data_IF_021661056321
#
_entry.id   IF_021661056321
#
_cell.length_a   1.000
_cell.length_b   1.000
_cell.length_c   1.000
_cell.angle_alpha   90.00
_cell.angle_beta   90.00
_cell.angle_gamma   90.00
#
_symmetry.space_group_name_H-M   'P 1'
#
loop_
_entity.id
_entity.type
_entity.pdbx_description
1 polymer ?
#
# COMPACT_ATOMS: atom_id res chain seq x y z
N UNK A 1 -36.33 -3.71 -10.60
CA UNK A 1 -34.79 -4.48 -11.26
C UNK A 1 -34.68 -4.74 -9.79
N UNK A 2 -35.04 -6.39 -9.48
CA UNK A 2 -34.33 -6.71 -8.26
C UNK A 2 -33.00 -6.97 -8.37
N UNK A 3 -31.88 -6.57 -7.78
CA UNK A 3 -30.81 -7.08 -7.51
C UNK A 3 -30.54 -8.69 -7.54
N UNK A 4 -29.44 -9.19 -8.07
CA UNK A 4 -29.45 -10.68 -7.97
C UNK A 4 -28.62 -10.97 -6.52
N UNK A 5 -28.98 -11.86 -5.81
CA UNK A 5 -28.43 -12.03 -4.68
C UNK A 5 -26.38 -12.21 -4.52
N UNK A 6 -26.24 -13.19 -5.18
CA UNK A 6 -25.07 -13.55 -5.96
C UNK A 6 -24.45 -12.12 -5.99
N UNK A 7 -24.51 -11.62 -6.50
CA UNK A 7 -23.95 -9.91 -6.74
C UNK A 7 -23.53 -9.18 -5.47
N UNK A 8 -24.70 -9.12 -4.97
CA UNK A 8 -24.78 -8.47 -3.26
C UNK A 8 -23.70 -9.06 -2.31
N UNK A 9 -23.82 -10.96 -2.60
CA UNK A 9 -22.53 -11.20 -1.44
C UNK A 9 -21.30 -11.10 -1.93
N UNK A 10 -21.04 -11.35 -3.43
CA UNK A 10 -19.82 -10.84 -3.73
C UNK A 10 -19.28 -9.42 -3.61
N UNK A 11 -20.33 -8.22 -3.53
CA UNK A 11 -19.85 -7.17 -3.51
C UNK A 11 -19.52 -6.96 -1.88
N UNK A 12 -20.42 -7.36 -0.99
CA UNK A 12 -19.99 -7.31 0.53
C UNK A 12 -18.55 -8.09 0.85
N UNK A 13 -18.03 -9.03 0.44
CA UNK A 13 -16.92 -10.02 0.25
C UNK A 13 -16.19 -8.99 0.11
N UNK A 14 -15.96 -8.51 -1.09
CA UNK A 14 -15.00 -7.23 -1.43
C UNK A 14 -15.17 -6.38 -0.13
N UNK A 15 -15.67 -5.74 -0.38
CA UNK A 15 -15.64 -4.03 0.66
C UNK A 15 -15.30 -4.70 1.96
N UNK A 16 -15.47 -5.83 2.60
CA UNK A 16 -14.76 -6.67 3.60
C UNK A 16 -13.36 -6.62 3.43
N UNK A 17 -13.01 -7.40 2.25
CA UNK A 17 -11.76 -7.13 2.35
C UNK A 17 -10.94 -6.34 2.62
N UNK A 18 -11.36 -5.05 1.52
CA UNK A 18 -10.78 -3.69 1.61
C UNK A 18 -10.62 -3.57 2.44
N UNK A 19 -11.91 -3.18 3.34
CA UNK A 19 -11.58 -2.72 4.76
C UNK A 19 -10.76 -3.41 5.62
N UNK A 20 -10.49 -4.42 5.94
CA UNK A 20 -9.64 -5.25 6.70
C UNK A 20 -7.83 -5.00 5.93
N UNK A 21 -7.73 -5.41 4.59
CA UNK A 21 -6.84 -4.73 4.24
C UNK A 21 -6.44 -3.18 4.85
N UNK A 22 -7.27 -2.28 4.27
CA UNK A 22 -6.73 -1.18 4.81
C UNK A 22 -6.47 -0.77 6.06
N UNK A 23 -7.03 -1.51 6.80
CA UNK A 23 -7.25 -1.02 8.36
C UNK A 23 -6.07 -1.55 8.84
N UNK A 24 -5.87 -3.00 8.67
CA UNK A 24 -4.56 -3.76 9.13
C UNK A 24 -3.46 -3.08 8.47
N UNK A 25 -3.60 -2.52 7.38
CA UNK A 25 -2.44 -1.71 6.60
C UNK A 25 -1.78 -0.73 7.35
N UNK A 26 -3.18 0.05 7.78
CA UNK A 26 -2.88 1.40 8.39
C UNK A 26 -2.45 0.82 9.28
N UNK A 27 -2.93 0.63 10.49
CA UNK A 27 -1.90 -0.15 11.65
C UNK A 27 -0.56 -0.71 11.62
N UNK A 28 -0.53 -1.15 10.79
CA UNK A 28 0.70 -1.76 10.30
C UNK A 28 2.30 -0.36 10.22
N UNK A 29 1.80 0.62 9.22
CA UNK A 29 2.55 1.58 8.68
C UNK A 29 2.31 2.32 9.69
N UNK A 30 1.47 2.85 10.33
CA UNK A 30 1.47 3.89 11.13
C UNK A 30 2.76 3.39 12.35
N UNK A 31 2.62 2.33 12.75
CA UNK A 31 3.56 1.52 13.40
C UNK A 31 4.94 1.68 12.97
N UNK A 32 5.00 1.12 11.84
CA UNK A 32 6.17 1.31 11.03
C UNK A 32 6.53 2.90 11.35
N UNK A 33 5.74 3.85 10.69
CA UNK A 33 6.26 5.27 11.41
C UNK A 33 7.14 5.43 12.73
N UNK A 34 6.07 5.13 13.48
CA UNK A 34 6.38 5.58 14.70
C UNK A 34 7.82 4.67 15.20
N UNK A 35 8.13 3.64 15.10
CA UNK A 35 9.25 2.82 15.16
C UNK A 35 10.51 3.65 14.46
N UNK A 36 10.16 4.16 13.31
CA UNK A 36 11.42 5.19 12.32
C UNK A 36 11.88 6.20 12.97
N UNK A 37 10.74 6.74 13.72
CA UNK A 37 10.74 8.18 14.60
C UNK A 37 11.69 8.04 15.85
N UNK A 38 11.13 6.87 16.32
CA UNK A 38 11.96 6.21 17.99
C UNK A 38 13.49 6.24 17.39
N UNK A 39 13.52 5.54 16.30
CA UNK A 39 15.13 5.28 15.52
C UNK A 39 16.15 6.64 15.76
N UNK A 40 15.17 7.69 14.90
CA UNK A 40 15.68 9.01 15.15
C UNK A 40 15.69 9.15 16.83
N UNK A 41 14.65 9.64 17.35
CA UNK A 41 14.59 9.99 18.64
C UNK A 41 15.94 9.58 19.50
N UNK A 42 16.28 7.96 19.36
CA UNK A 42 17.31 7.70 20.52
C UNK A 42 18.18 7.73 19.70
N UNK A 43 18.77 8.46 18.51
CA UNK A 43 19.69 8.27 17.32
C UNK A 43 20.74 6.93 17.30
N UNK A 44 19.78 6.05 16.95
CA UNK A 44 21.02 4.41 16.75
C UNK A 44 21.62 4.65 15.63
N UNK A 45 23.07 4.51 15.58
CA UNK A 45 24.13 4.32 14.59
C UNK A 45 23.62 3.42 13.41
N UNK A 46 22.86 2.20 13.64
CA UNK A 46 22.50 1.46 12.93
C UNK A 46 21.47 1.94 11.74
N UNK A 47 20.67 3.43 12.40
CA UNK A 47 19.83 3.97 11.24
C UNK A 47 20.23 5.05 10.35
N UNK A 48 21.09 6.17 11.97
CA UNK A 48 21.57 7.57 11.69
C UNK A 48 22.93 7.14 10.75
N UNK A 49 23.70 6.29 11.19
CA UNK A 49 25.31 6.51 10.31
C UNK A 49 25.52 6.96 8.82
N UNK A 50 26.97 7.93 8.64
CA UNK A 50 26.83 8.04 7.48
C UNK A 50 26.69 6.33 6.15
N UNK A 51 26.12 6.96 5.11
CA UNK A 51 26.13 5.59 4.14
C UNK A 51 24.81 4.74 4.63
N UNK A 52 23.68 5.54 5.71
CA UNK A 52 22.40 5.04 5.67
C UNK A 52 21.26 5.91 5.05
N UNK A 53 22.10 7.30 4.34
CA UNK A 53 20.75 7.85 3.33
C UNK A 53 19.55 6.96 2.97
N UNK A 54 20.35 6.24 1.87
CA UNK A 54 19.04 4.88 1.09
C UNK A 54 18.47 4.58 1.94
N UNK A 55 19.11 4.22 2.76
CA UNK A 55 17.77 3.05 4.08
C UNK A 55 17.12 3.94 4.48
N UNK A 56 17.15 4.87 5.02
CA UNK A 56 16.38 6.19 5.48
C UNK A 56 15.38 7.05 4.56
N UNK A 57 15.96 6.94 3.61
CA UNK A 57 14.75 7.31 2.36
C UNK A 57 13.94 6.24 1.88
N UNK A 58 14.37 4.80 1.88
CA UNK A 58 13.27 3.77 1.56
C UNK A 58 12.37 3.48 2.42
N UNK A 59 13.33 3.45 3.66
CA UNK A 59 12.31 2.84 4.66
C UNK A 59 11.09 4.22 5.20
N UNK A 60 11.34 5.37 4.87
CA UNK A 60 9.99 6.12 4.75
C UNK A 60 9.16 6.45 3.61
N UNK A 61 9.97 6.19 2.35
CA UNK A 61 8.99 6.15 1.05
C UNK A 61 7.96 4.44 1.60
N UNK A 62 8.41 3.51 2.20
CA UNK A 62 7.43 2.37 2.48
C UNK A 62 6.63 2.67 3.07
N UNK A 63 6.98 3.48 4.51
CA UNK A 63 5.66 3.66 5.53
C UNK A 63 4.98 4.68 4.64
N UNK A 64 4.98 5.71 4.17
CA UNK A 64 4.41 6.81 3.69
C UNK A 64 3.21 5.98 2.17
N UNK A 65 3.93 5.30 1.56
CA UNK A 65 3.55 4.75 0.02
C UNK A 65 2.05 3.68 1.21
N UNK A 66 2.47 2.86 2.02
CA UNK A 66 1.99 1.84 2.79
C UNK A 66 0.73 2.60 3.23
N UNK A 67 1.24 3.87 4.07
CA UNK A 67 0.28 5.05 4.85
C UNK A 67 -0.96 4.98 3.30
N UNK A 68 -0.99 5.70 2.95
CA UNK A 68 -1.63 6.07 1.37
C UNK A 68 -2.40 4.87 0.73
N UNK A 69 -1.86 4.14 0.46
CA UNK A 69 -2.45 2.10 -0.01
C UNK A 69 -3.41 2.09 1.23
N UNK A 70 -2.86 1.95 2.01
CA UNK A 70 -4.03 1.69 3.23
C UNK A 70 -5.22 2.50 3.18
N UNK A 71 -5.05 3.84 3.28
CA UNK A 71 -6.64 4.31 2.85
C UNK A 71 -7.08 4.70 1.34
N UNK A 72 -5.99 4.05 0.66
CA UNK A 72 -6.67 3.60 -1.04
C UNK A 72 -7.47 2.75 -1.09
N UNK A 73 -7.52 1.90 -0.10
CA UNK A 73 -7.71 0.61 -0.45
C UNK A 73 -9.39 0.36 0.70
N UNK A 74 -9.39 1.55 1.68
CA UNK A 74 -10.45 2.05 2.54
C UNK A 74 -11.50 2.84 1.55
N UNK A 75 -10.80 3.71 1.19
CA UNK A 75 -11.92 4.78 0.21
C UNK A 75 -12.65 3.81 -1.20
N UNK A 76 -11.78 2.97 -1.57
CA UNK A 76 -12.34 2.09 -2.29
C UNK A 76 -13.26 0.98 -1.87
N UNK A 77 -12.86 1.01 -0.46
CA UNK A 77 -14.41 -0.31 0.06
C UNK A 77 -15.93 0.92 0.11
N UNK A 78 -15.56 2.00 0.29
CA UNK A 78 -16.37 2.97 0.16
C UNK A 78 -16.77 3.56 -0.83
N UNK A 79 -16.12 3.76 -1.95
CA UNK A 79 -16.42 3.87 -3.37
C UNK A 79 -17.71 2.25 -3.64
N UNK A 80 -16.91 1.27 -3.35
CA UNK A 80 -17.87 0.15 -4.05
C UNK A 80 -19.06 -0.13 -3.11
N UNK A 81 -19.49 0.21 -2.40
CA UNK A 81 -20.44 0.59 -0.75
C UNK A 81 -21.06 1.75 -1.82
N UNK A 82 -20.55 2.92 -2.55
CA UNK A 82 -21.54 4.10 -2.72
C UNK A 82 -22.06 4.05 -4.26
N UNK A 83 -21.26 3.25 -4.92
CA UNK A 83 -21.16 3.36 -6.50
C UNK A 83 -20.69 1.86 -6.74
N UNK A 84 -21.22 1.08 -6.86
CA UNK A 84 -20.99 -0.87 -7.33
C UNK A 84 -20.27 -0.80 -8.43
N UNK A 85 -21.28 -0.02 -9.32
CA UNK A 85 -20.33 0.51 -10.99
C UNK A 85 -19.16 0.54 -11.29
N UNK A 86 -19.14 1.57 -10.29
CA UNK A 86 -17.74 2.12 -10.10
C UNK A 86 -16.42 1.41 -10.26
N UNK A 87 -16.56 -0.15 -9.60
CA UNK A 87 -15.62 -0.81 -8.85
C UNK A 87 -15.79 -2.30 -10.03
N UNK A 88 -14.58 -3.18 -9.87
CA UNK A 88 -14.34 -4.31 -10.46
C UNK A 88 -13.45 -5.19 -9.37
N UNK A 89 -13.72 -6.52 -9.93
CA UNK A 89 -12.17 -7.63 -9.46
C UNK A 89 -11.38 -7.47 -9.92
N UNK A 90 -11.10 -6.47 -11.02
CA UNK A 90 -9.25 -6.09 -11.33
C UNK A 90 -8.95 -5.27 -10.72
N UNK A 91 -10.04 -4.02 -10.52
CA UNK A 91 -9.66 -2.81 -10.30
C UNK A 91 -8.92 -3.28 -8.32
N UNK A 92 -9.69 -4.11 -8.11
CA UNK A 92 -9.80 -4.80 -6.36
C UNK A 92 -8.22 -5.54 -6.38
N UNK A 93 -7.91 -6.25 -7.18
CA UNK A 93 -6.79 -7.30 -7.40
C UNK A 93 -5.61 -5.83 -7.56
N UNK A 94 -5.95 -5.13 -8.40
CA UNK A 94 -4.63 -4.22 -8.60
C UNK A 94 -4.19 -3.70 -7.29
N UNK A 95 -5.11 -2.40 -6.43
CA UNK A 95 -5.13 -2.25 -5.38
C UNK A 95 -4.76 -3.05 -4.54
N UNK A 96 -5.22 -4.26 -4.19
CA UNK A 96 -4.69 -5.26 -3.05
C UNK A 96 -2.73 -5.38 -3.72
N UNK A 97 -2.38 -5.60 -4.60
CA UNK A 97 -1.28 -6.00 -4.90
C UNK A 97 -0.75 -4.59 -4.62
N UNK A 98 -0.73 -3.69 -5.00
CA UNK A 98 -0.21 -2.28 -5.13
C UNK A 98 -0.03 -2.05 -3.32
N UNK A 99 -0.80 -2.62 -2.37
CA UNK A 99 -0.64 -2.54 -1.15
C UNK A 99 0.31 -3.43 -0.67
N UNK A 100 0.65 -4.58 -1.27
CA UNK A 100 1.60 -5.35 -0.51
C UNK A 100 3.20 -4.46 -1.83
N UNK A 101 3.22 -4.70 -2.94
CA UNK A 101 4.63 -4.74 -3.83
C UNK A 101 5.34 -3.35 -3.69
N UNK A 102 4.46 -2.35 -3.76
CA UNK A 102 4.90 -1.12 -3.23
C UNK A 102 5.80 -0.82 -2.28
N UNK A 103 4.67 -0.78 -0.85
CA UNK A 103 5.82 -0.51 -0.07
C UNK A 103 7.14 -1.33 0.68
N UNK A 104 6.14 -2.78 0.06
CA UNK A 104 7.43 -3.71 0.76
C UNK A 104 8.80 -4.07 -0.49
N UNK A 105 8.60 -3.18 -2.01
CA UNK A 105 9.87 -3.09 -2.34
C UNK A 105 10.64 -1.59 -1.94
N UNK A 106 10.17 -0.70 -1.27
CA UNK A 106 10.78 0.29 -0.58
C UNK A 106 11.59 -0.64 0.60
N UNK A 107 10.58 -1.45 1.38
CA UNK A 107 10.92 -1.73 2.68
C UNK A 107 12.10 -2.73 2.35
N UNK A 108 12.17 -3.70 1.66
CA UNK A 108 13.26 -4.83 1.39
C UNK A 108 14.45 -4.10 0.71
N UNK A 109 13.63 -2.73 -0.04
CA UNK A 109 15.06 -2.16 -0.94
C UNK A 109 15.79 -1.43 0.22
N UNK A 110 14.98 -1.05 1.47
CA UNK A 110 15.55 -0.27 2.34
C UNK A 110 16.96 -1.16 3.20
N UNK A 111 15.91 -2.34 3.72
CA UNK A 111 16.89 -3.03 4.75
C UNK A 111 18.24 -3.88 4.05
N UNK A 112 18.29 -3.58 2.73
CA UNK A 112 19.60 -4.60 1.94
C UNK A 112 20.11 -3.13 1.15
N UNK A 113 20.02 -2.16 1.69
CA UNK A 113 20.42 -1.47 0.79
C UNK A 113 22.33 -1.25 1.56
N UNK A 114 22.92 -1.06 0.25
CA UNK A 114 24.34 -1.02 0.43
C UNK A 114 25.09 0.17 -0.15
N UNK A 115 26.36 1.14 0.24
CA UNK A 115 26.81 1.65 -0.41
C UNK A 115 26.04 2.92 -1.06
N UNK A 116 24.99 3.34 -0.94
CA UNK A 116 23.85 4.10 -1.58
C UNK A 116 22.84 3.72 -2.18
N UNK A 117 23.23 2.41 -2.69
CA UNK A 117 22.19 1.71 -3.68
C UNK A 117 21.18 1.24 -3.27
N UNK A 118 19.49 0.79 -3.49
CA UNK A 118 18.90 0.09 -3.12
C UNK A 118 19.09 -1.70 -3.10
N UNK A 119 18.90 -2.38 -2.16
CA UNK A 119 18.52 -3.62 -2.06
C UNK A 119 17.74 -4.45 -3.13
N UNK A 120 17.94 -5.66 -3.58
CA UNK A 120 17.06 -5.93 -4.83
C UNK A 120 15.21 -5.88 -5.12
N UNK A 121 15.11 -5.37 -3.55
CA UNK A 121 13.63 -5.78 -3.30
C UNK A 121 13.03 -4.59 -4.34
N UNK A 122 13.73 -3.20 -4.08
CA UNK A 122 13.71 -1.80 -5.34
C UNK A 122 12.82 -2.78 -6.63
N UNK A 123 13.38 -3.89 -7.43
CA UNK A 123 12.43 -4.22 -8.32
C UNK A 123 11.25 -4.12 -8.65
N UNK A 124 10.44 -4.49 -7.67
CA UNK A 124 8.86 -4.55 -6.96
C UNK A 124 8.22 -3.35 -7.09
N UNK A 125 8.99 -2.42 -6.57
CA UNK A 125 8.29 -0.94 -7.00
C UNK A 125 7.55 -0.10 -8.51
N UNK A 126 8.31 -0.33 -8.99
CA UNK A 126 7.60 -0.06 -10.50
C UNK A 126 6.04 -1.30 -10.61
N UNK A 127 6.19 -2.37 -10.49
CA UNK A 127 5.15 -3.47 -10.21
C UNK A 127 4.06 -2.68 -9.51
N UNK A 128 4.26 -2.56 -8.61
CA UNK A 128 3.48 -1.86 -7.51
C UNK A 128 3.27 -1.00 -7.96
N UNK A 129 3.62 -0.09 -8.35
CA UNK A 129 3.20 1.36 -8.71
C UNK A 129 2.09 1.08 -9.88
N UNK A 130 2.35 0.85 -11.05
CA UNK A 130 1.64 0.27 -12.20
C UNK A 130 0.27 -0.34 -11.69
N UNK A 131 0.54 -1.16 -10.42
CA UNK A 131 -0.27 -1.81 -10.12
C UNK A 131 -1.63 -0.65 -9.20
N UNK A 132 -1.02 0.15 -8.78
CA UNK A 132 -1.85 1.47 -7.84
C UNK A 132 -2.79 2.29 -9.63
N UNK A 133 -1.52 2.54 -10.46
CA UNK A 133 -2.07 3.26 -11.41
C UNK A 133 -3.23 2.96 -12.02
N UNK A 134 -3.26 1.62 -12.36
CA UNK A 134 -4.12 0.80 -12.77
C UNK A 134 -5.72 0.57 -11.88
N UNK A 135 -5.24 0.40 -11.09
CA UNK A 135 -6.36 -0.28 -9.97
C UNK A 135 -7.00 1.58 -9.77
N UNK A 136 -6.50 2.37 -9.56
CA UNK A 136 -6.94 3.65 -9.37
C UNK A 136 -7.69 4.54 -10.52
N UNK A 137 -7.12 4.38 -12.31
CA UNK A 137 -7.40 4.64 -13.19
C UNK A 137 -8.88 3.43 -13.64
N UNK A 138 -9.04 2.52 -13.55
CA UNK A 138 -9.85 1.59 -13.38
C UNK A 138 -11.27 1.86 -12.81
N UNK A 139 -11.13 2.28 -11.87
CA UNK A 139 -12.56 3.11 -10.82
C UNK A 139 -12.72 4.72 -11.80
N UNK A 140 -11.65 5.14 -11.23
CA UNK A 140 -11.79 6.26 -12.22
C UNK A 140 -12.68 6.51 -13.30
N UNK A 141 -12.06 5.60 -14.89
CA UNK A 141 -12.67 5.39 -15.90
C UNK A 141 -14.09 5.31 -15.81
N UNK A 142 -14.97 4.39 -14.83
CA UNK A 142 -16.39 4.09 -14.20
C UNK A 142 -17.06 5.22 -13.46
N UNK A 143 -16.43 6.36 -12.69
CA UNK A 143 -17.18 6.73 -11.53
C UNK A 143 -17.80 7.86 -12.19
#
# INVERSE_FOLDING_TARGET
>A
MSREPDNDEGLEALVRRHLRAGFWGLTAYIALGALLEIFHAFKVASYLDVGRETTRLLLRLAHAHGTLLSLVNVVFALTARARPEAVSRFASAALLSALVLLPAGFLLGGIWAHDGDPGIGIVLVPAGALAAALGAGLVAAKS
#
